data_IF_302986644823
#
_entry.id   IF_302986644823
#
_cell.length_a   1.000
_cell.length_b   1.000
_cell.length_c   1.000
_cell.angle_alpha   90.00
_cell.angle_beta   90.00
_cell.angle_gamma   90.00
#
_symmetry.space_group_name_H-M   'P 1'
#
loop_
_entity.id
_entity.type
_entity.pdbx_description
1 polymer ?
#
# COMPACT_ATOMS: atom_id res chain seq x y z
N UNK A 1 13.44 -2.94 -3.45
CA UNK A 1 13.71 -4.50 -3.47
C UNK A 1 12.67 -4.65 -3.19
N UNK A 2 12.04 -4.86 -1.80
CA UNK A 2 10.95 -5.68 -1.30
C UNK A 2 9.61 -5.50 -1.65
N UNK A 3 9.27 -4.60 -2.87
CA UNK A 3 8.15 -4.91 -3.24
C UNK A 3 7.88 -5.96 -4.67
N UNK A 4 8.55 -5.96 -5.08
CA UNK A 4 8.72 -6.90 -5.94
C UNK A 4 8.92 -8.79 -5.38
N UNK A 5 9.13 -8.60 -4.20
CA UNK A 5 9.25 -9.75 -3.32
C UNK A 5 7.95 -9.95 -2.71
N UNK A 6 7.49 -9.06 -2.36
CA UNK A 6 5.90 -9.03 -1.80
C UNK A 6 5.51 -9.53 -2.53
N UNK A 7 5.16 -8.87 -4.29
CA UNK A 7 4.02 -9.19 -4.96
C UNK A 7 4.27 -10.79 -5.72
N UNK A 8 5.48 -10.85 -5.67
CA UNK A 8 5.64 -12.42 -6.01
C UNK A 8 4.69 -13.26 -4.94
N UNK A 9 5.10 -13.08 -3.77
CA UNK A 9 4.44 -13.86 -2.76
C UNK A 9 2.77 -13.84 -3.08
N UNK A 10 2.15 -13.07 -3.50
CA UNK A 10 0.86 -12.19 -3.18
C UNK A 10 0.23 -13.05 -4.49
N UNK A 11 1.20 -13.50 -5.53
CA UNK A 11 0.74 -13.80 -7.13
C UNK A 11 0.69 -15.31 -6.77
N UNK A 12 1.67 -16.53 -5.95
CA UNK A 12 1.89 -17.18 -5.62
C UNK A 12 0.87 -17.91 -4.80
N UNK A 13 0.43 -17.09 -3.43
CA UNK A 13 -0.60 -17.58 -3.25
C UNK A 13 -1.97 -17.45 -4.00
N UNK A 14 -2.40 -16.41 -4.77
CA UNK A 14 -3.21 -16.26 -5.54
C UNK A 14 -3.24 -17.54 -6.35
N UNK A 15 -2.51 -18.48 -6.52
CA UNK A 15 -2.42 -19.29 -7.43
C UNK A 15 -2.57 -20.67 -6.27
N UNK A 16 -2.23 -20.49 -5.08
CA UNK A 16 -2.77 -21.68 -4.68
C UNK A 16 -4.00 -21.49 -4.03
N UNK A 17 -4.86 -20.65 -4.07
CA UNK A 17 -6.07 -20.60 -3.44
C UNK A 17 -7.04 -19.94 -4.70
N UNK A 18 -6.82 -20.20 -6.03
CA UNK A 18 -7.25 -20.01 -7.13
C UNK A 18 -7.95 -18.50 -7.18
N UNK A 19 -7.46 -17.63 -6.96
CA UNK A 19 -8.19 -16.30 -6.73
C UNK A 19 -7.84 -15.69 -8.19
N UNK A 20 -8.61 -15.24 -9.09
CA UNK A 20 -8.95 -14.16 -10.07
C UNK A 20 -8.32 -13.05 -10.01
N UNK A 21 -8.13 -12.11 -8.84
CA UNK A 21 -7.55 -10.83 -8.82
C UNK A 21 -6.36 -10.68 -7.58
N UNK A 22 -5.80 -9.94 -7.58
CA UNK A 22 -4.36 -9.23 -6.12
C UNK A 22 -5.18 -8.07 -5.61
N UNK A 23 -4.73 -7.64 -4.73
CA UNK A 23 -5.31 -6.10 -4.21
C UNK A 23 -4.11 -5.75 -3.56
N UNK A 24 -3.90 -4.40 -3.83
CA UNK A 24 -2.94 -3.46 -2.95
C UNK A 24 -3.06 -2.10 -2.19
N UNK A 25 -1.82 -1.94 -1.04
CA UNK A 25 -2.82 -0.57 -0.71
C UNK A 25 -2.04 0.37 -0.69
N UNK A 26 -1.29 0.93 -2.23
CA UNK A 26 -0.40 1.73 -2.17
C UNK A 26 -1.05 2.56 -2.81
N UNK A 27 -0.84 4.15 -2.24
CA UNK A 27 -1.42 5.50 -3.05
C UNK A 27 -1.11 5.40 -4.40
N UNK A 28 -2.05 6.34 -5.04
CA UNK A 28 -1.68 6.49 -6.60
C UNK A 28 -1.15 7.49 -6.88
N UNK A 29 0.02 7.91 -6.16
CA UNK A 29 1.12 9.43 -6.33
C UNK A 29 2.01 8.35 -6.41
N UNK A 30 2.47 7.59 -5.11
CA UNK A 30 3.62 6.46 -5.01
C UNK A 30 4.25 6.28 -5.95
N UNK A 31 5.56 5.22 -5.42
CA UNK A 31 6.42 4.82 -6.64
C UNK A 31 5.87 3.43 -6.55
N UNK A 32 5.52 2.77 -5.37
CA UNK A 32 5.26 1.63 -5.22
C UNK A 32 3.89 0.94 -5.77
N UNK A 33 3.25 1.20 -6.36
CA UNK A 33 2.28 0.78 -7.48
C UNK A 33 2.38 0.65 -8.19
N UNK A 34 3.40 1.04 -9.27
CA UNK A 34 4.22 0.69 -10.31
C UNK A 34 5.00 -0.71 -9.97
N UNK A 35 5.45 -1.12 -9.35
CA UNK A 35 6.12 -1.91 -8.34
C UNK A 35 5.43 -2.79 -8.16
N UNK A 36 4.42 -3.08 -7.42
CA UNK A 36 3.56 -4.03 -7.63
C UNK A 36 3.08 -4.43 -9.07
N UNK A 37 2.13 -3.50 -9.27
CA UNK A 37 1.61 -4.01 -10.76
C UNK A 37 2.36 -4.49 -11.76
N UNK A 38 4.08 -4.08 -11.93
CA UNK A 38 4.52 -4.33 -13.26
C UNK A 38 5.07 -5.55 -12.65
N UNK A 39 4.98 -5.78 -11.44
CA UNK A 39 5.54 -7.70 -10.54
C UNK A 39 4.37 -8.19 -11.23
N UNK A 40 3.06 -8.19 -10.96
CA UNK A 40 1.82 -8.98 -11.12
C UNK A 40 2.03 -9.54 -12.74
N UNK A 41 1.81 -8.16 -13.69
CA UNK A 41 1.70 -8.55 -14.98
C UNK A 41 3.06 -9.47 -15.19
N UNK A 42 4.18 -8.93 -14.94
CA UNK A 42 4.93 -10.18 -15.54
C UNK A 42 4.98 -11.50 -14.61
N UNK A 43 4.41 -11.50 -13.70
CA UNK A 43 4.33 -13.16 -12.74
C UNK A 43 3.37 -13.85 -13.32
N UNK A 44 1.93 -12.89 -13.53
CA UNK A 44 1.25 -13.36 -13.75
C UNK A 44 -0.23 -12.56 -14.08
N UNK A 45 0.25 -12.12 -15.71
CA UNK A 45 -0.47 -11.45 -16.41
C UNK A 45 -2.22 -11.38 -16.67
N UNK A 46 -2.85 -12.75 -16.13
CA UNK A 46 -4.42 -12.89 -16.00
C UNK A 46 -4.94 -12.15 -14.89
N UNK A 47 -4.17 -12.32 -13.76
CA UNK A 47 -4.18 -11.22 -12.68
C UNK A 47 -5.03 -10.23 -12.71
N UNK A 48 -6.39 -10.06 -12.14
CA UNK A 48 -6.96 -8.43 -12.25
C UNK A 48 -6.22 -8.04 -10.76
N UNK A 49 -6.05 -6.81 -11.17
CA UNK A 49 -5.17 -5.71 -10.24
C UNK A 49 -6.60 -4.53 -9.61
N UNK A 50 -6.52 -4.30 -8.18
CA UNK A 50 -7.53 -3.82 -7.47
C UNK A 50 -6.61 -3.15 -6.76
N UNK A 51 -6.78 -1.98 -7.27
CA UNK A 51 -5.76 -0.73 -6.01
C UNK A 51 -6.86 0.19 -5.43
N UNK A 52 -7.75 -0.23 -4.25
CA UNK A 52 -8.59 1.04 -3.76
C UNK A 52 -8.27 2.23 -3.74
N UNK A 53 -7.31 2.79 -3.80
CA UNK A 53 -7.01 4.07 -3.03
C UNK A 53 -6.47 4.89 -4.56
N UNK A 54 -7.27 4.13 -5.74
CA UNK A 54 -7.61 4.72 -7.18
C UNK A 54 -9.14 4.62 -7.47
N UNK A 55 -9.64 3.89 -7.15
CA UNK A 55 -10.90 3.76 -7.08
C UNK A 55 -12.16 4.09 -6.09
N UNK A 56 -11.73 4.12 -5.20
CA UNK A 56 -12.44 4.30 -3.81
C UNK A 56 -12.93 6.35 -3.73
N UNK A 57 -13.67 6.73 -3.21
CA UNK A 57 -14.23 8.28 -2.85
C UNK A 57 -13.18 8.60 -1.31
N UNK A 58 -12.50 7.64 -0.70
CA UNK A 58 -11.61 7.95 0.44
C UNK A 58 -10.40 8.64 0.12
N UNK A 59 -10.08 10.17 0.86
CA UNK A 59 -9.45 11.00 0.03
C UNK A 59 -8.30 10.74 0.87
N UNK A 60 -8.79 10.94 2.24
CA UNK A 60 -7.09 10.75 3.51
C UNK A 60 -7.85 9.94 4.50
N UNK A 61 -7.44 10.79 5.71
CA UNK A 61 -7.06 9.30 6.98
C UNK A 61 -8.41 9.43 7.53
N UNK A 62 -9.14 10.70 8.29
CA UNK A 62 -10.38 11.12 8.75
C UNK A 62 -11.56 9.97 8.18
N UNK A 63 -11.56 10.15 6.36
CA UNK A 63 -12.43 9.41 5.65
C UNK A 63 -12.18 7.86 5.91
N UNK A 64 -11.16 7.52 6.36
CA UNK A 64 -10.82 6.41 6.06
C UNK A 64 -11.26 5.55 7.67
N UNK A 65 -10.91 6.22 8.55
CA UNK A 65 -11.38 5.92 10.35
C UNK A 65 -13.00 6.14 10.14
N UNK A 66 -13.43 7.27 9.40
CA UNK A 66 -15.45 7.01 9.38
C UNK A 66 -15.26 5.86 8.84
N UNK A 67 -14.83 5.64 7.54
CA UNK A 67 -14.94 4.02 7.09
C UNK A 67 -14.97 2.97 8.19
N UNK A 68 -13.88 3.05 8.41
CA UNK A 68 -13.76 2.05 9.18
C UNK A 68 -14.75 1.95 10.34
N UNK A 69 -15.55 2.95 11.34
CA UNK A 69 -16.24 2.71 12.50
C UNK A 69 -17.67 2.48 11.59
N UNK A 70 -18.21 2.76 10.35
CA UNK A 70 -19.30 2.36 9.59
C UNK A 70 -19.43 0.88 9.28
N UNK A 71 -18.03 0.27 8.86
CA UNK A 71 -18.19 -1.15 8.86
C UNK A 71 -17.30 -2.05 10.22
N UNK A 72 -17.68 -1.37 11.29
CA UNK A 72 -17.18 -2.17 12.52
C UNK A 72 -15.65 -2.53 12.40
N UNK A 73 -14.96 -1.94 12.08
CA UNK A 73 -12.95 -2.00 11.99
C UNK A 73 -12.62 -1.74 12.98
N UNK A 74 -11.80 -2.07 13.61
CA UNK A 74 -11.09 -2.05 14.79
C UNK A 74 -9.96 -1.04 14.47
N UNK A 75 -9.74 -0.05 14.79
CA UNK A 75 -8.82 1.15 14.35
C UNK A 75 -7.98 1.38 16.21
N UNK A 76 -6.66 1.22 15.98
CA UNK A 76 -5.86 0.81 16.92
C UNK A 76 -5.03 2.15 17.37
N UNK A 77 -6.24 2.89 18.26
CA UNK A 77 -5.80 4.26 18.69
C UNK A 77 -4.24 4.13 19.45
N UNK A 78 -3.81 5.31 18.36
CA UNK A 78 -2.19 5.36 18.72
C UNK A 78 -1.93 7.09 18.36
N UNK A 79 -1.71 7.96 19.26
CA UNK A 79 -0.24 9.49 19.14
C UNK A 79 0.09 9.06 17.37
N UNK A 80 -0.35 9.85 16.46
CA UNK A 80 0.09 10.18 15.47
C UNK A 80 1.93 9.83 14.78
N UNK A 81 2.37 8.95 14.57
CA UNK A 81 3.44 9.21 14.04
C UNK A 81 3.47 10.07 12.53
N UNK A 82 4.15 11.30 12.69
CA UNK A 82 4.35 12.22 11.75
C UNK A 82 5.12 11.84 10.68
N UNK A 83 5.72 10.81 10.56
CA UNK A 83 6.44 10.56 9.38
C UNK A 83 5.64 9.42 8.47
N UNK A 84 5.59 9.32 7.30
CA UNK A 84 5.20 7.96 6.33
C UNK A 84 6.68 6.75 6.73
N UNK A 85 6.74 5.64 6.85
CA UNK A 85 7.74 4.87 6.85
C UNK A 85 7.93 3.77 6.57
N UNK A 86 8.85 2.92 6.05
CA UNK A 86 8.74 2.02 5.66
C UNK A 86 10.01 1.06 6.24
N UNK A 87 9.86 0.02 6.59
CA UNK A 87 11.21 -0.89 7.11
C UNK A 87 11.09 -2.11 6.87
N UNK A 88 12.41 -2.41 6.62
CA UNK A 88 12.61 -4.48 6.57
C UNK A 88 13.93 -4.50 6.91
N UNK A 89 14.73 -5.38 6.70
CA UNK A 89 16.20 -5.89 7.37
C UNK A 89 17.18 -4.96 6.80
N UNK A 90 16.57 -4.21 5.97
CA UNK A 90 18.71 -3.45 5.19
C UNK A 90 17.74 -2.35 5.32
N UNK A 91 16.67 -1.63 5.48
CA UNK A 91 16.44 -0.14 5.63
C UNK A 91 15.62 0.58 6.12
N UNK A 92 15.63 1.73 6.61
CA UNK A 92 13.88 2.28 7.14
C UNK A 92 14.50 3.63 6.71
N UNK A 93 13.36 3.68 5.98
CA UNK A 93 12.77 5.11 5.09
C UNK A 93 12.10 5.88 5.95
N UNK A 94 11.79 7.19 6.22
CA UNK A 94 11.76 8.55 6.56
C UNK A 94 10.62 9.59 5.27
N UNK A 95 9.51 9.82 5.39
CA UNK A 95 9.58 10.89 4.44
C UNK A 95 7.91 11.55 4.46
N UNK A 96 7.62 12.76 4.34
CA UNK A 96 6.18 13.26 4.21
C UNK A 96 6.71 14.40 5.64
N UNK A 97 5.47 15.17 5.91
CA UNK A 97 5.35 16.23 6.80
C UNK A 97 6.50 17.28 6.67
N UNK A 98 7.31 17.28 7.75
CA UNK A 98 8.43 18.32 7.67
C UNK A 98 9.31 18.45 7.01
N UNK A 99 9.70 16.89 6.14
CA UNK A 99 10.70 16.00 5.84
C UNK A 99 10.36 16.59 3.97
N UNK A 100 9.00 16.95 3.88
CA UNK A 100 8.97 17.45 2.51
C UNK A 100 9.33 18.77 1.53
N UNK A 101 10.48 19.61 2.89
CA UNK A 101 10.52 21.02 2.45
C UNK A 101 12.24 20.57 3.34
N UNK A 102 13.00 20.58 1.65
CA UNK A 102 14.64 20.58 1.92
C UNK A 102 15.22 22.03 2.80
N UNK A 103 14.63 23.10 2.14
CA UNK A 103 14.98 23.97 3.30
C UNK A 103 14.84 23.83 4.77
N UNK A 104 14.17 23.08 5.56
CA UNK A 104 14.39 23.04 7.08
C UNK A 104 15.35 21.86 7.60
N UNK A 105 16.69 21.87 7.29
CA UNK A 105 18.03 21.32 6.90
C UNK A 105 18.76 22.60 7.84
#
# INVERSE_FOLDING_TARGET
>A
MARPVIAKAMVDVAKEVGADAVAHGCTGKGNDQVRFELTFYALNPELKVVAPWREWDITGREDAIEYAKKHNVPIPVSKKSIYSRDRNLWHLSHEGDILEDPANE
#
